data_IF_911433457861
#
_entry.id   IF_911433457861
#
_cell.length_a   1.000
_cell.length_b   1.000
_cell.length_c   1.000
_cell.angle_alpha   90.00
_cell.angle_beta   90.00
_cell.angle_gamma   90.00
#
_symmetry.space_group_name_H-M   'P 1'
#
loop_
_entity.id
_entity.type
_entity.pdbx_description
1 polymer ?
#
# COMPACT_ATOMS: atom_id res chain seq x y z
N UNK A 1 -55.56 -2.71 7.37
CA UNK A 1 -54.42 -3.03 7.10
C UNK A 1 -53.45 -1.91 6.52
N UNK A 2 -52.64 -1.01 6.38
CA UNK A 2 -51.99 0.12 5.80
C UNK A 2 -50.59 0.35 6.54
N UNK A 3 -49.73 0.42 5.41
CA UNK A 3 -48.05 0.45 5.35
C UNK A 3 -47.67 1.66 5.34
N UNK A 4 -46.71 2.40 6.12
CA UNK A 4 -46.22 3.56 5.97
C UNK A 4 -44.30 3.17 5.30
N UNK A 5 -44.29 3.61 3.98
CA UNK A 5 -43.00 3.70 3.54
C UNK A 5 -42.23 4.58 4.46
N UNK A 6 -40.73 3.99 4.91
CA UNK A 6 -39.81 4.82 5.23
C UNK A 6 -38.68 4.53 4.52
N UNK A 7 -37.85 5.72 4.19
CA UNK A 7 -36.45 5.77 3.75
C UNK A 7 -35.51 6.34 4.55
N UNK A 8 -34.96 5.36 4.82
CA UNK A 8 -33.64 5.62 5.43
C UNK A 8 -32.69 6.11 4.94
N UNK A 9 -31.73 6.96 5.24
CA UNK A 9 -30.37 7.70 4.96
C UNK A 9 -29.48 7.98 6.32
N UNK A 10 -28.47 9.00 6.05
CA UNK A 10 -27.94 9.52 7.08
C UNK A 10 -28.83 10.53 7.92
N UNK A 11 -29.72 10.89 7.54
CA UNK A 11 -30.84 12.48 7.93
C UNK A 11 -31.96 11.63 8.73
N UNK A 12 -32.02 10.14 8.48
CA UNK A 12 -33.49 9.80 9.19
C UNK A 12 -32.66 7.82 9.26
N UNK A 13 -32.16 7.93 10.63
CA UNK A 13 -32.09 6.52 11.05
C UNK A 13 -32.78 5.48 11.74
N UNK A 14 -32.16 4.43 11.97
CA UNK A 14 -32.95 3.20 12.76
C UNK A 14 -33.57 3.66 14.05
N UNK A 15 -32.94 4.54 14.82
CA UNK A 15 -33.16 5.16 15.77
C UNK A 15 -34.34 6.08 15.65
N UNK A 16 -34.19 6.85 14.82
CA UNK A 16 -35.32 7.99 14.20
C UNK A 16 -36.82 7.12 13.87
N UNK A 17 -36.47 6.09 13.05
CA UNK A 17 -37.53 5.40 12.99
C UNK A 17 -38.22 5.13 13.96
N UNK A 18 -37.19 4.38 15.11
CA UNK A 18 -37.93 3.70 16.36
C UNK A 18 -38.29 4.64 17.19
N UNK A 19 -38.14 5.61 17.44
CA UNK A 19 -38.82 7.31 17.80
C UNK A 19 -40.24 7.57 17.41
N UNK A 20 -40.56 6.99 15.92
CA UNK A 20 -41.54 7.20 15.24
C UNK A 20 -42.66 6.42 15.44
N UNK A 21 -42.26 5.49 15.99
CA UNK A 21 -43.53 4.38 16.55
C UNK A 21 -44.69 5.08 17.17
N UNK A 22 -44.52 5.05 18.15
CA UNK A 22 -45.52 5.63 18.69
C UNK A 22 -46.69 6.21 17.91
N UNK A 23 -46.04 7.36 17.32
CA UNK A 23 -47.05 7.98 16.49
C UNK A 23 -47.77 7.58 15.66
N UNK A 24 -46.93 6.69 14.23
CA UNK A 24 -47.55 5.95 13.40
C UNK A 24 -48.55 4.70 13.87
N UNK A 25 -48.00 4.28 15.13
CA UNK A 25 -49.62 3.17 16.10
C UNK A 25 -50.65 3.78 16.24
N UNK A 26 -50.54 5.19 16.85
CA UNK A 26 -51.45 6.55 17.01
C UNK A 26 -52.54 6.72 15.64
N UNK A 27 -51.66 6.81 14.26
CA UNK A 27 -52.41 7.18 13.06
C UNK A 27 -52.82 5.70 12.49
N UNK A 28 -53.01 4.89 13.44
CA UNK A 28 -53.29 3.24 12.62
C UNK A 28 -52.58 2.67 11.82
N UNK A 29 -51.39 3.29 11.86
CA UNK A 29 -50.53 2.61 10.68
C UNK A 29 -49.85 0.76 11.41
N UNK A 30 -50.28 -0.20 10.54
CA UNK A 30 -50.21 -1.74 10.95
C UNK A 30 -48.98 -2.22 10.68
N UNK A 31 -48.14 -1.36 9.62
CA UNK A 31 -46.83 -2.17 9.07
C UNK A 31 -45.72 -1.02 8.49
N UNK A 32 -44.70 -1.51 9.10
CA UNK A 32 -43.34 -0.41 8.60
C UNK A 32 -42.75 -0.95 7.47
N UNK A 33 -42.98 -0.08 6.18
CA UNK A 33 -42.06 -0.50 4.94
C UNK A 33 -41.08 0.16 4.99
N UNK A 34 -39.60 -0.28 4.87
CA UNK A 34 -38.30 0.21 4.85
C UNK A 34 -38.03 0.03 3.86
N UNK A 35 -37.05 1.12 3.37
CA UNK A 35 -35.94 0.97 2.78
C UNK A 35 -34.94 -0.12 2.49
N UNK A 36 -34.11 -0.78 1.98
CA UNK A 36 -33.16 -1.42 2.26
C UNK A 36 -31.91 -0.74 3.08
N UNK A 37 -31.64 -2.15 4.52
CA UNK A 37 -30.79 -1.54 5.29
C UNK A 37 -29.42 -1.99 5.09
N UNK A 38 -28.64 -2.89 3.89
CA UNK A 38 -27.75 -2.96 3.89
C UNK A 38 -26.64 -2.26 3.54
N UNK A 39 -25.18 -2.32 3.57
CA UNK A 39 -24.53 -1.25 3.09
C UNK A 39 -24.20 -1.20 2.23
N UNK A 40 -24.72 0.38 1.43
CA UNK A 40 -24.79 0.67 -0.15
C UNK A 40 -23.15 1.90 -0.07
N UNK A 41 -23.34 2.28 -1.09
CA UNK A 41 -21.76 3.73 -1.63
C UNK A 41 -22.17 4.46 0.00
N UNK A 42 -20.97 5.25 -0.19
CA UNK A 42 -21.01 6.08 0.90
C UNK A 42 -21.69 7.28 0.68
N UNK A 43 -22.84 7.96 1.34
CA UNK A 43 -23.38 8.90 1.50
C UNK A 43 -24.70 8.62 0.76
N UNK A 44 -25.23 7.14 0.13
CA UNK A 44 -26.20 6.80 -0.97
C UNK A 44 -27.54 7.62 0.51
N UNK A 45 -28.31 8.46 -0.43
CA UNK A 45 -29.74 8.66 0.11
C UNK A 45 -30.82 7.55 -0.28
N UNK A 46 -30.54 6.36 -0.79
CA UNK A 46 -31.47 5.94 -1.43
C UNK A 46 -31.17 4.44 -0.89
N UNK A 47 -30.00 3.76 -0.89
CA UNK A 47 -29.40 2.74 -0.31
C UNK A 47 -29.83 1.02 -1.55
N UNK A 48 -29.92 1.61 -2.41
CA UNK A 48 -30.25 0.47 -3.80
C UNK A 48 -29.24 0.03 -4.35
N UNK A 49 -27.70 0.86 -4.57
CA UNK A 49 -26.63 1.16 -5.02
C UNK A 49 -25.72 0.11 -4.03
N UNK A 50 -26.13 -1.22 -3.31
CA UNK A 50 -25.35 -2.33 -2.42
C UNK A 50 -24.25 -2.32 -3.14
N UNK A 51 -23.05 -2.17 -1.74
CA UNK A 51 -21.76 -2.31 -1.89
C UNK A 51 -21.67 -3.73 -1.33
N UNK A 52 -22.54 -3.82 -0.20
CA UNK A 52 -22.06 -5.15 0.49
C UNK A 52 -23.30 -5.62 1.03
N UNK A 53 -23.57 -6.91 0.72
CA UNK A 53 -25.24 -7.04 1.17
C UNK A 53 -24.93 -8.16 2.01
N UNK A 54 -23.87 -8.09 3.02
CA UNK A 54 -23.81 -9.28 4.27
C UNK A 54 -23.73 -7.96 5.36
N UNK A 55 -23.16 -6.70 5.04
CA UNK A 55 -23.37 -5.37 6.18
C UNK A 55 -24.28 -5.17 6.48
N UNK A 56 -24.57 -4.20 7.65
CA UNK A 56 -25.40 -3.13 7.32
C UNK A 56 -25.00 -2.16 7.33
N UNK A 57 -25.84 -0.90 6.64
CA UNK A 57 -25.12 0.44 6.42
C UNK A 57 -24.74 0.95 7.39
N UNK A 58 -23.02 1.40 8.25
CA UNK A 58 -23.03 1.88 9.05
C UNK A 58 -23.57 3.49 9.51
N UNK A 59 -24.07 3.88 8.25
CA UNK A 59 -24.70 5.11 7.90
C UNK A 59 -26.01 5.21 8.69
N UNK A 60 -27.23 4.11 8.18
CA UNK A 60 -28.02 3.74 9.19
C UNK A 60 -28.07 4.38 10.75
N UNK A 61 -27.00 3.20 11.01
CA UNK A 61 -26.89 2.48 12.67
C UNK A 61 -26.31 1.33 12.09
N UNK A 62 -26.44 0.86 13.82
CA UNK A 62 -25.94 -0.50 14.44
C UNK A 62 -26.87 -1.70 13.30
N UNK A 63 -26.24 -3.15 13.75
CA UNK A 63 -27.05 -4.00 14.01
C UNK A 63 -27.92 -3.89 15.32
N UNK A 64 -27.73 -3.10 16.71
CA UNK A 64 -28.16 -3.63 18.23
C UNK A 64 -29.39 -2.40 18.06
N UNK A 65 -28.57 -1.13 16.90
CA UNK A 65 -30.31 -0.10 17.13
C UNK A 65 -31.25 -0.80 15.66
N UNK A 66 -30.75 -1.28 15.04
CA UNK A 66 -31.83 -2.06 14.34
C UNK A 66 -32.81 -3.14 14.93
N UNK A 67 -32.31 -4.00 15.57
CA UNK A 67 -33.62 -4.48 16.27
C UNK A 67 -33.58 -3.91 17.06
N UNK A 68 -33.68 -2.92 17.98
CA UNK A 68 -34.23 -2.22 19.01
C UNK A 68 -35.57 -1.99 18.37
N UNK A 69 -35.19 -1.32 16.91
CA UNK A 69 -36.80 -0.65 16.01
C UNK A 69 -37.30 -2.05 16.14
N UNK A 70 -36.62 -3.00 15.54
CA UNK A 70 -37.69 -4.45 15.32
C UNK A 70 -38.66 -4.98 16.32
N UNK A 71 -37.88 -4.51 17.79
CA UNK A 71 -38.96 -4.45 18.99
C UNK A 71 -39.52 -3.71 19.62
N UNK A 72 -39.06 -2.27 19.21
CA UNK A 72 -40.43 -1.37 19.53
C UNK A 72 -41.25 -1.55 18.28
N UNK A 73 -41.55 -2.51 17.02
CA UNK A 73 -42.89 -2.45 16.35
C UNK A 73 -43.51 -3.87 16.90
N UNK A 74 -42.64 -4.79 17.19
CA UNK A 74 -43.27 -5.95 17.87
C UNK A 74 -43.78 -5.71 18.86
N UNK A 75 -43.49 -4.84 19.99
CA UNK A 75 -44.17 -4.07 20.82
C UNK A 75 -45.48 -3.82 20.39
N UNK A 76 -45.24 -2.84 19.23
CA UNK A 76 -46.58 -2.29 18.79
C UNK A 76 -47.73 -3.11 18.37
N UNK A 77 -47.56 -4.26 18.12
CA UNK A 77 -47.99 -4.98 17.25
C UNK A 77 -47.73 -4.43 15.41
N UNK A 78 -47.00 -4.22 14.92
CA UNK A 78 -46.29 -3.55 13.50
C UNK A 78 -45.37 -4.53 13.08
N UNK A 79 -45.99 -5.13 11.98
CA UNK A 79 -45.31 -5.49 11.31
C UNK A 79 -43.92 -4.96 10.15
N UNK A 80 -42.96 -5.49 9.87
CA UNK A 80 -42.06 -4.77 9.21
C UNK A 80 -41.66 -5.65 7.93
N UNK A 81 -42.04 -4.71 6.38
CA UNK A 81 -41.64 -5.14 5.71
C UNK A 81 -40.32 -4.57 4.82
N UNK A 82 -39.14 -5.24 4.87
CA UNK A 82 -38.00 -4.80 4.65
C UNK A 82 -37.82 -4.78 2.50
N UNK A 83 -37.38 -3.68 2.00
CA UNK A 83 -36.97 -3.82 1.14
C UNK A 83 -35.62 -4.48 0.49
N UNK A 84 -35.47 -5.13 -0.36
CA UNK A 84 -34.52 -5.75 -0.80
C UNK A 84 -33.97 -5.89 -2.68
N UNK A 85 -32.56 -5.97 -2.45
CA UNK A 85 -31.74 -5.95 -4.09
C UNK A 85 -31.71 -6.54 -4.61
N UNK A 86 -31.84 -7.69 -5.06
CA UNK A 86 -31.62 -9.05 -5.62
C UNK A 86 -30.67 -9.02 -7.15
N UNK A 87 -31.15 -7.81 -7.69
CA UNK A 87 -30.84 -7.68 -8.95
C UNK A 87 -29.49 -7.14 -9.40
N UNK A 88 -28.81 -6.46 -8.82
CA UNK A 88 -28.06 -5.33 -9.02
C UNK A 88 -26.94 -5.10 -7.89
N UNK A 89 -25.75 -4.83 -7.99
CA UNK A 89 -24.89 -4.16 -7.10
C UNK A 89 -24.30 -2.55 -7.65
N UNK A 90 -23.65 -2.35 -6.37
CA UNK A 90 -22.76 -0.85 -6.95
C UNK A 90 -21.48 -1.50 -7.86
N UNK A 91 -21.42 -1.02 -9.42
CA UNK A 91 -20.00 -0.84 -10.21
C UNK A 91 -19.11 0.04 -9.61
N UNK A 92 -18.66 -0.10 -8.16
CA UNK A 92 -17.84 1.15 -7.39
C UNK A 92 -16.56 -0.26 -6.81
N UNK A 93 -15.79 1.15 -6.53
CA UNK A 93 -14.47 0.57 -5.50
C UNK A 93 -14.87 0.40 -3.66
N UNK A 94 -15.71 0.69 -3.73
CA UNK A 94 -16.51 0.31 -2.22
C UNK A 94 -16.95 -1.10 -2.36
N UNK A 95 -17.70 -2.13 -3.29
CA UNK A 95 -17.96 -3.46 -3.51
C UNK A 95 -16.99 -3.94 -3.57
N UNK A 96 -16.32 -5.19 -3.15
CA UNK A 96 -15.29 -6.07 -3.19
C UNK A 96 -15.33 -6.74 -4.00
N UNK A 97 -16.71 -7.31 -3.99
CA UNK A 97 -16.63 -8.66 -5.47
C UNK A 97 -16.17 -7.92 -6.43
N UNK A 98 -17.04 -6.70 -6.90
CA UNK A 98 -16.11 -5.90 -8.20
C UNK A 98 -14.85 -5.41 -8.54
N UNK A 99 -13.87 -5.28 -7.02
CA UNK A 99 -12.67 -4.91 -7.23
C UNK A 99 -12.11 -6.74 -7.79
N UNK A 100 -12.30 -7.08 -6.89
CA UNK A 100 -11.93 -8.69 -6.88
C UNK A 100 -12.08 -9.03 -8.95
N UNK A 101 -13.24 -8.70 -9.42
CA UNK A 101 -13.36 -9.54 -10.30
C UNK A 101 -12.65 -7.93 -11.62
N UNK A 102 -12.59 -7.55 -10.92
CA UNK A 102 -11.77 -6.11 -11.97
C UNK A 102 -10.52 -6.70 -12.53
N UNK A 103 -9.74 -7.11 -10.54
CA UNK A 103 -8.36 -7.48 -10.72
C UNK A 103 -8.09 -9.03 -11.56
N UNK A 104 -8.71 -10.02 -11.32
CA UNK A 104 -8.24 -11.45 -11.50
C UNK A 104 -9.34 -11.61 -12.53
N UNK A 105 -10.57 -10.64 -13.33
CA UNK A 105 -11.03 -11.10 -14.46
C UNK A 105 -12.11 -12.58 -14.09
N UNK A 106 -11.55 -13.16 -15.34
CA UNK A 106 -12.69 -14.63 -15.14
C UNK A 106 -12.26 -15.61 -14.04
N UNK A 107 -11.03 -15.27 -13.84
CA UNK A 107 -10.67 -15.97 -12.80
C UNK A 107 -10.99 -15.87 -11.33
N UNK A 108 -11.71 -14.73 -11.53
CA UNK A 108 -12.12 -14.36 -9.73
C UNK A 108 -13.12 -15.22 -9.15
N UNK A 109 -13.38 -15.26 -7.62
CA UNK A 109 -14.40 -15.89 -7.11
C UNK A 109 -15.87 -15.70 -7.40
N UNK A 110 -15.66 -14.14 -7.96
CA UNK A 110 -17.02 -13.70 -7.83
C UNK A 110 -17.58 -13.20 -9.40
N UNK A 111 -16.50 -14.14 -10.19
CA UNK A 111 -17.07 -13.59 -11.43
C UNK A 111 -18.30 -14.18 -12.03
N UNK A 112 -19.16 -15.38 -11.82
CA UNK A 112 -20.41 -15.87 -11.91
C UNK A 112 -21.04 -14.98 -11.07
N UNK A 113 -21.33 -13.88 -10.13
CA UNK A 113 -22.18 -13.16 -9.27
C UNK A 113 -22.43 -12.20 -10.43
N UNK A 114 -21.61 -11.56 -11.45
CA UNK A 114 -22.60 -10.37 -12.55
C UNK A 114 -22.38 -10.97 -13.68
N UNK A 115 -23.37 -10.73 -14.48
CA UNK A 115 -23.38 -10.52 -15.66
C UNK A 115 -22.93 -10.19 -16.49
N UNK A 116 -21.51 -10.69 -16.72
CA UNK A 116 -20.33 -10.34 -17.93
C UNK A 116 -20.64 -10.88 -19.18
N UNK A 117 -20.66 -10.70 -20.01
CA UNK A 117 -20.58 -10.93 -21.24
C UNK A 117 -18.68 -11.60 -21.82
N UNK A 118 -18.04 -12.47 -21.01
CA UNK A 118 -17.16 -12.34 -21.42
C UNK A 118 -16.18 -13.05 -23.23
N UNK A 119 -17.00 -13.09 -23.87
CA UNK A 119 -16.58 -13.51 -24.85
C UNK A 119 -18.00 -12.82 -25.67
N UNK A 120 -17.89 -11.56 -25.99
CA UNK A 120 -18.46 -11.15 -27.17
C UNK A 120 -18.92 -11.24 -28.48
N UNK A 121 -19.93 -11.80 -28.74
CA UNK A 121 -20.40 -12.24 -29.78
C UNK A 121 -19.40 -11.37 -31.16
N UNK A 122 -19.17 -11.38 -32.37
CA UNK A 122 -18.34 -11.12 -33.60
C UNK A 122 -18.83 -9.55 -33.94
N UNK A 123 -20.42 -8.86 -33.47
CA UNK A 123 -20.88 -7.98 -33.27
C UNK A 123 -20.28 -6.95 -32.58
N UNK A 124 -19.51 -7.72 -30.94
CA UNK A 124 -19.29 -6.45 -30.19
C UNK A 124 -17.94 -6.88 -30.45
N UNK A 125 -17.44 -7.82 -30.48
CA UNK A 125 -15.87 -7.89 -30.97
C UNK A 125 -14.96 -6.66 -31.11
N UNK A 126 -15.57 -5.87 -32.25
CA UNK A 126 -15.02 -5.29 -32.73
C UNK A 126 -14.84 -3.83 -31.61
N UNK A 127 -15.54 -3.90 -30.68
CA UNK A 127 -15.13 -2.57 -29.50
C UNK A 127 -14.68 -3.47 -27.79
N UNK A 128 -15.22 -5.18 -27.84
CA UNK A 128 -15.31 -5.55 -26.75
C UNK A 128 -14.06 -6.61 -26.98
N UNK A 129 -12.82 -6.36 -25.87
CA UNK A 129 -11.78 -7.85 -26.12
C UNK A 129 -12.13 -8.94 -25.93
N UNK A 130 -11.97 -10.02 -25.89
CA UNK A 130 -12.08 -11.12 -24.81
C UNK A 130 -11.69 -11.38 -23.70
N UNK A 131 -12.73 -11.91 -22.91
CA UNK A 131 -11.95 -11.54 -21.25
C UNK A 131 -11.92 -10.23 -20.60
N UNK A 132 -12.07 -9.41 -21.00
CA UNK A 132 -11.88 -7.58 -20.50
C UNK A 132 -13.66 -7.38 -20.34
N UNK A 133 -13.61 -6.00 -19.06
CA UNK A 133 -14.80 -5.69 -18.80
C UNK A 133 -14.41 -4.25 -19.37
N UNK A 134 -15.31 -3.33 -20.05
CA UNK A 134 -15.29 -2.66 -20.67
C UNK A 134 -16.16 -1.51 -19.27
N UNK A 135 -15.12 -0.70 -18.83
CA UNK A 135 -15.72 0.65 -17.68
C UNK A 135 -16.01 1.92 -18.48
N UNK A 136 -17.06 2.07 -19.02
CA UNK A 136 -17.42 3.42 -19.38
C UNK A 136 -17.50 4.64 -18.31
N UNK A 137 -16.37 4.94 -17.90
CA UNK A 137 -16.12 6.11 -16.65
C UNK A 137 -14.97 6.80 -16.40
N UNK A 138 -14.35 7.44 -18.14
CA UNK A 138 -13.72 7.93 -18.30
C UNK A 138 -14.91 9.70 -18.67
N UNK A 139 -13.81 10.43 -18.23
CA UNK A 139 -14.76 11.95 -18.81
C UNK A 139 -14.44 12.36 -20.51
N UNK A 140 -13.12 11.74 -20.75
CA UNK A 140 -13.06 11.94 -22.05
C UNK A 140 -12.31 10.96 -22.69
N UNK A 141 -11.68 10.60 -24.19
CA UNK A 141 -11.15 9.60 -25.06
C UNK A 141 -10.15 9.58 -24.42
N UNK A 142 -9.37 8.30 -24.29
CA UNK A 142 -8.67 7.73 -23.68
C UNK A 142 -7.36 7.66 -24.05
N UNK A 143 -7.25 8.11 -24.77
CA UNK A 143 -5.84 8.75 -25.54
C UNK A 143 -5.79 10.11 -25.25
N UNK A 144 -6.82 10.77 -24.64
CA UNK A 144 -6.26 12.21 -24.68
C UNK A 144 -6.50 12.56 -23.04
N UNK A 145 -7.19 11.21 -22.23
CA UNK A 145 -6.88 11.36 -20.56
C UNK A 145 -5.71 10.81 -20.49
N UNK A 146 -4.87 9.82 -21.04
CA UNK A 146 -3.25 9.87 -21.11
C UNK A 146 -2.37 10.46 -21.54
N UNK A 147 -2.35 11.54 -22.19
CA UNK A 147 -1.89 12.66 -22.55
C UNK A 147 -2.09 13.78 -21.67
N UNK A 148 -2.60 13.52 -21.21
CA UNK A 148 -3.16 14.66 -19.71
C UNK A 148 -2.80 14.51 -18.58
N UNK A 149 -2.37 12.93 -18.49
CA UNK A 149 -1.99 12.39 -17.06
C UNK A 149 -2.51 12.41 -16.15
N UNK A 150 -3.88 12.38 -16.39
CA UNK A 150 -5.25 12.28 -15.54
C UNK A 150 -4.98 10.53 -14.80
N UNK A 151 -4.74 9.94 -15.59
CA UNK A 151 -4.84 8.55 -15.43
C UNK A 151 -3.13 8.54 -14.33
N UNK A 152 -3.01 7.78 -12.97
CA UNK A 152 -2.21 8.01 -12.15
C UNK A 152 -2.17 6.78 -12.03
N UNK A 153 -0.61 6.04 -11.98
CA UNK A 153 -0.36 4.33 -10.91
C UNK A 153 -0.11 4.66 -9.71
N UNK A 154 -0.57 3.69 -8.74
CA UNK A 154 0.19 3.68 -7.64
C UNK A 154 0.11 2.44 -6.98
N UNK A 155 1.09 2.36 -5.96
CA UNK A 155 1.30 0.94 -5.21
C UNK A 155 0.97 1.45 -3.99
N UNK A 156 0.09 0.51 -3.12
CA UNK A 156 -0.41 0.47 -1.65
C UNK A 156 0.05 -0.49 -1.08
N UNK A 157 -0.30 -1.49 0.15
CA UNK A 157 -0.30 -2.58 0.77
C UNK A 157 -1.18 -3.75 0.09
N UNK A 158 -2.29 -2.98 -0.41
CA UNK A 158 -2.96 -3.78 -1.20
C UNK A 158 -2.68 -3.79 -2.80
N UNK A 159 -1.70 -3.42 -3.51
CA UNK A 159 -1.12 -3.51 -4.39
C UNK A 159 -1.12 -2.81 -5.74
N UNK A 160 -0.83 -2.27 -6.81
CA UNK A 160 -0.97 -1.71 -7.51
C UNK A 160 -2.44 -0.76 -8.32
N UNK A 161 -2.96 -0.20 -8.00
CA UNK A 161 -3.78 1.20 -8.34
C UNK A 161 -3.72 1.68 -9.83
N UNK A 162 -4.76 1.76 -10.53
CA UNK A 162 -4.77 3.06 -11.64
C UNK A 162 -6.23 3.81 -10.78
N UNK A 163 -5.70 4.98 -10.58
CA UNK A 163 -6.24 6.32 -10.42
C UNK A 163 -6.75 6.96 -11.19
N UNK A 164 -8.18 7.72 -11.30
CA UNK A 164 -8.92 8.72 -12.26
C UNK A 164 -9.45 9.61 -11.50
N UNK A 165 -9.07 10.79 -11.00
CA UNK A 165 -9.81 11.50 -9.89
C UNK A 165 -9.65 10.66 -8.91
N UNK A 166 -10.88 10.75 -8.03
CA UNK A 166 -11.34 10.11 -6.96
C UNK A 166 -11.67 8.09 -7.09
N UNK A 167 -11.56 7.92 -8.63
CA UNK A 167 -11.80 6.50 -9.26
C UNK A 167 -10.60 5.91 -8.66
N UNK A 168 -10.93 4.40 -7.77
CA UNK A 168 -9.42 3.51 -8.70
C UNK A 168 -9.62 2.49 -8.38
N UNK A 169 -8.94 1.79 -9.42
CA UNK A 169 -9.08 0.12 -10.00
C UNK A 169 -8.03 -0.67 -9.77
N UNK A 170 -8.02 -1.78 -9.38
CA UNK A 170 -6.94 -2.99 -9.51
C UNK A 170 -6.31 -2.92 -10.46
N UNK A 171 -5.19 -3.58 -10.84
CA UNK A 171 -4.30 -4.10 -11.63
C UNK A 171 -4.34 -5.41 -11.69
N UNK A 172 -4.70 -6.22 -12.55
CA UNK A 172 -4.08 -7.58 -12.85
C UNK A 172 -2.76 -7.79 -12.80
N UNK A 173 -2.32 -9.01 -11.56
CA UNK A 173 -1.52 -9.44 -11.54
C UNK A 173 -0.27 -9.75 -12.16
N UNK A 174 -0.55 -10.25 -13.63
CA UNK A 174 -0.18 -10.50 -14.34
C UNK A 174 0.93 -9.64 -14.93
N UNK A 175 0.36 -7.87 -14.66
CA UNK A 175 0.60 -6.67 -15.43
C UNK A 175 1.88 -6.06 -15.00
N UNK A 176 2.08 -6.57 -13.22
CA UNK A 176 3.25 -6.25 -12.37
C UNK A 176 4.21 -6.25 -12.92
N UNK A 177 4.75 -7.42 -13.66
CA UNK A 177 6.23 -7.87 -14.07
C UNK A 177 6.44 -6.71 -15.00
N UNK A 178 5.45 -6.30 -15.83
CA UNK A 178 5.68 -5.32 -17.11
C UNK A 178 6.00 -3.64 -15.89
N UNK A 179 5.37 -3.74 -15.41
CA UNK A 179 5.29 -2.50 -14.42
C UNK A 179 6.83 -2.34 -13.61
N UNK A 180 7.05 -3.35 -12.77
CA UNK A 180 8.33 -3.77 -11.92
C UNK A 180 9.59 -3.76 -12.91
N UNK A 181 9.20 -4.49 -14.32
CA UNK A 181 10.47 -4.38 -15.27
C UNK A 181 11.03 -2.92 -15.83
N UNK A 182 9.88 -2.13 -15.86
CA UNK A 182 10.39 -0.68 -16.34
C UNK A 182 10.64 -0.01 -15.29
N UNK A 183 10.55 -0.04 -14.23
CA UNK A 183 11.26 0.58 -12.80
C UNK A 183 12.42 -0.03 -12.66
N UNK A 184 13.08 -1.46 -12.85
CA UNK A 184 14.11 -1.88 -12.70
C UNK A 184 14.91 -1.67 -13.41
N UNK A 185 14.71 -1.69 -14.90
CA UNK A 185 15.01 -0.78 -15.86
C UNK A 185 15.64 0.83 -15.75
N UNK A 186 14.81 1.38 -15.03
CA UNK A 186 14.93 2.72 -14.64
C UNK A 186 15.97 2.97 -13.62
N UNK A 187 15.72 1.73 -12.52
CA UNK A 187 17.00 1.36 -11.81
C UNK A 187 18.17 1.16 -12.55
N UNK A 188 18.91 1.84 -13.20
CA UNK A 188 20.26 1.44 -13.65
C UNK A 188 21.42 1.27 -12.77
N UNK A 189 21.37 0.13 -12.20
CA UNK A 189 22.43 -0.43 -11.97
C UNK A 189 22.97 -0.15 -9.74
N UNK A 190 22.46 -1.59 -9.70
CA UNK A 190 23.41 -1.38 -7.93
C UNK A 190 24.76 -1.75 -8.80
N UNK A 191 25.41 -1.07 -8.24
CA UNK A 191 27.11 -1.17 -8.65
C UNK A 191 27.60 -1.36 -7.08
N UNK A 192 28.89 -2.07 -7.30
CA UNK A 192 29.96 -2.31 -5.86
C UNK A 192 30.03 -3.61 -6.20
N UNK A 193 30.62 -4.09 -5.13
CA UNK A 193 30.86 -5.68 -5.12
C UNK A 193 30.13 -6.02 -3.68
N UNK A 194 29.16 -4.96 -3.37
CA UNK A 194 28.55 -5.51 -1.84
C UNK A 194 29.51 -5.02 -0.21
N UNK A 195 28.77 -5.09 0.68
CA UNK A 195 29.29 -4.41 1.79
C UNK A 195 28.23 -4.89 3.12
N UNK A 196 28.68 -4.87 3.97
CA UNK A 196 27.82 -4.96 5.18
C UNK A 196 28.04 -4.27 5.89
N UNK A 197 26.87 -3.69 6.66
CA UNK A 197 27.39 -2.59 7.92
C UNK A 197 26.34 -2.78 9.25
N UNK A 198 27.04 -1.83 10.09
CA UNK A 198 26.37 -2.31 11.55
C UNK A 198 24.81 -0.76 10.74
N UNK A 199 23.49 -1.39 10.56
CA UNK A 199 22.49 -0.80 10.99
C UNK A 199 21.30 -2.07 11.33
N UNK A 200 20.45 -1.24 11.54
CA UNK A 200 18.64 -1.87 11.90
C UNK A 200 18.36 -1.76 10.11
N UNK A 201 17.66 -2.93 9.92
CA UNK A 201 17.29 -3.22 8.89
C UNK A 201 16.32 -1.87 7.80
N UNK A 202 15.09 -1.68 9.41
CA UNK A 202 14.11 -0.58 8.77
C UNK A 202 14.86 0.87 8.71
N UNK A 203 16.36 1.03 9.63
CA UNK A 203 16.70 2.28 9.15
C UNK A 203 17.79 2.36 8.29
N UNK A 204 17.92 1.35 7.63
CA UNK A 204 18.08 1.54 6.12
C UNK A 204 17.40 1.64 4.90
N UNK A 205 15.95 1.15 5.16
CA UNK A 205 15.30 1.16 4.62
C UNK A 205 14.39 2.33 4.00
N UNK A 206 14.11 2.98 5.58
CA UNK A 206 13.65 4.54 5.32
C UNK A 206 15.17 5.30 5.08
N UNK A 207 16.43 5.15 5.10
CA UNK A 207 17.23 5.83 4.36
C UNK A 207 17.32 5.80 2.98
N UNK A 208 16.70 4.35 2.04
CA UNK A 208 16.90 4.21 1.45
C UNK A 208 15.45 5.09 0.16
N UNK A 209 14.42 4.50 0.91
CA UNK A 209 12.97 5.13 0.44
C UNK A 209 13.54 6.93 0.47
N UNK A 210 13.82 7.83 1.71
CA UNK A 210 13.95 9.02 0.94
C UNK A 210 14.88 9.82 0.32
N UNK A 211 15.84 9.04 0.13
CA UNK A 211 17.07 8.89 -0.80
C UNK A 211 16.38 8.52 -2.50
N UNK A 212 15.41 7.71 -2.60
CA UNK A 212 14.86 7.49 -3.88
C UNK A 212 14.10 8.03 -4.30
N UNK A 213 12.87 8.54 -2.83
CA UNK A 213 11.67 9.24 -3.18
C UNK A 213 12.21 10.65 -3.56
N UNK A 214 13.25 11.51 -2.77
CA UNK A 214 13.63 12.81 -3.62
C UNK A 214 14.34 12.50 -5.20
N UNK A 215 15.37 11.27 -5.48
CA UNK A 215 15.81 11.69 -6.62
C UNK A 215 14.85 11.25 -7.86
N UNK A 216 13.83 10.53 -7.78
CA UNK A 216 12.86 10.39 -8.17
C UNK A 216 11.83 11.60 -8.62
N UNK A 217 11.74 12.56 -7.43
CA UNK A 217 10.87 13.77 -7.39
C UNK A 217 11.23 14.72 -8.10
N UNK A 218 12.66 15.15 -8.21
CA UNK A 218 12.82 15.64 -8.73
C UNK A 218 13.93 15.47 -9.93
N UNK A 219 14.28 14.50 -10.40
CA UNK A 219 14.74 13.92 -11.82
C UNK A 219 14.16 12.55 -12.24
N UNK A 220 12.70 12.65 -12.70
CA UNK A 220 12.40 11.44 -12.89
C UNK A 220 13.16 10.77 -14.64
N UNK A 221 13.54 9.78 -14.22
CA UNK A 221 15.05 8.87 -14.91
C UNK A 221 15.84 8.15 -14.34
N UNK A 222 16.54 7.77 -14.66
CA UNK A 222 17.51 6.37 -13.99
C UNK A 222 17.97 7.17 -12.98
N UNK A 223 17.96 6.22 -11.63
CA UNK A 223 18.70 6.41 -10.16
C UNK A 223 19.69 5.37 -9.96
N UNK A 224 20.55 5.63 -10.00
CA UNK A 224 22.32 4.60 -9.64
C UNK A 224 21.87 4.39 -8.40
N UNK A 225 22.12 3.33 -7.45
CA UNK A 225 22.30 2.97 -5.94
C UNK A 225 23.84 2.60 -6.70
N UNK A 226 24.94 2.86 -5.15
CA UNK A 226 26.08 2.48 -5.33
C UNK A 226 26.73 1.85 -3.94
N UNK A 227 27.41 0.98 -3.62
CA UNK A 227 27.36 0.10 -2.32
C UNK A 227 28.53 -0.15 -2.35
N UNK A 228 29.89 0.48 -1.43
CA UNK A 228 31.38 0.20 -1.39
C UNK A 228 31.58 0.38 0.04
N UNK A 229 33.03 -0.55 0.73
CA UNK A 229 33.46 -0.37 1.28
C UNK A 229 35.09 0.16 0.88
N UNK A 230 34.94 1.79 2.06
CA UNK A 230 35.84 3.07 1.67
C UNK A 230 36.43 2.77 3.19
N UNK A 231 37.37 2.43 3.01
CA UNK A 231 38.35 1.86 4.24
C UNK A 231 37.77 1.42 5.30
N UNK A 232 37.41 2.34 6.48
CA UNK A 232 36.99 2.00 8.01
C UNK A 232 35.27 1.81 7.84
N UNK A 233 34.22 2.53 6.82
CA UNK A 233 33.12 2.69 6.31
C UNK A 233 32.89 1.72 5.32
N UNK A 234 31.49 1.92 5.21
CA UNK A 234 30.66 1.46 4.25
C UNK A 234 30.03 2.64 3.71
N UNK A 235 29.53 3.05 2.36
CA UNK A 235 29.34 4.03 1.55
C UNK A 235 28.06 3.80 0.53
N UNK A 236 26.85 4.00 0.87
CA UNK A 236 25.89 3.92 0.29
C UNK A 236 25.40 5.37 -0.46
N UNK A 237 25.86 5.22 -2.03
CA UNK A 237 25.39 6.35 -2.83
C UNK A 237 24.06 6.55 -3.61
N UNK A 238 23.33 7.36 -3.86
CA UNK A 238 22.46 7.50 -4.51
C UNK A 238 22.57 8.30 -5.57
N UNK A 239 22.17 8.24 -6.70
CA UNK A 239 22.83 9.30 -7.98
C UNK A 239 21.61 9.48 -8.61
N UNK A 240 21.00 11.10 -8.89
CA UNK A 240 19.91 11.18 -9.94
C UNK A 240 20.48 12.03 -11.25
N UNK A 241 19.64 11.94 -12.38
CA UNK A 241 20.61 12.84 -13.40
C UNK A 241 19.87 14.60 -13.31
N UNK A 242 19.10 15.10 -12.22
CA UNK A 242 17.98 15.90 -12.08
C UNK A 242 19.28 17.35 -12.31
N UNK A 243 19.15 18.70 -11.90
CA UNK A 243 19.24 19.85 -12.37
C UNK A 243 20.21 19.80 -10.94
N UNK A 244 20.29 18.84 -10.07
CA UNK A 244 21.64 18.91 -8.75
C UNK A 244 20.92 19.94 -7.78
N UNK A 245 21.67 20.16 -6.88
CA UNK A 245 21.84 20.77 -5.76
C UNK A 245 22.89 22.13 -5.78
N UNK A 246 22.72 23.00 -5.71
CA UNK A 246 23.87 24.46 -5.88
C UNK A 246 24.45 24.27 -4.63
N UNK A 247 25.70 24.00 -4.69
CA UNK A 247 27.14 23.81 -3.85
C UNK A 247 26.56 25.25 -2.89
N UNK A 248 26.52 26.32 -2.64
CA UNK A 248 25.84 26.87 -1.63
C UNK A 248 25.04 26.10 -0.78
N UNK A 249 24.18 25.82 -1.33
CA UNK A 249 22.63 24.63 -0.90
C UNK A 249 22.73 23.56 -0.06
N UNK A 250 24.28 22.68 -0.28
CA UNK A 250 23.98 21.36 0.05
C UNK A 250 24.79 21.14 0.97
N UNK A 251 25.29 22.22 1.93
CA UNK A 251 25.30 22.30 3.40
C UNK A 251 24.22 22.18 4.18
N UNK A 252 22.75 22.76 3.60
CA UNK A 252 22.26 23.32 4.65
C UNK A 252 20.91 22.10 3.92
N UNK A 253 20.75 21.39 2.82
CA UNK A 253 19.74 20.34 2.20
C UNK A 253 19.52 19.42 3.56
N UNK A 254 20.51 19.06 4.65
CA UNK A 254 20.37 18.08 5.50
C UNK A 254 19.78 19.02 6.53
N UNK A 255 19.35 19.81 6.66
CA UNK A 255 18.47 20.79 7.52
C UNK A 255 17.27 20.26 7.60
N UNK A 256 16.61 20.38 9.03
CA UNK A 256 15.21 20.14 8.94
C UNK A 256 14.47 21.44 8.70
N UNK A 257 13.33 20.68 7.96
CA UNK A 257 12.15 21.95 6.91
C UNK A 257 13.47 22.78 5.74
N UNK A 258 14.35 22.52 5.51
CA UNK A 258 14.93 23.07 4.18
C UNK A 258 14.50 22.73 3.19
N UNK A 259 14.54 23.78 2.23
CA UNK A 259 13.61 23.41 0.65
C UNK A 259 14.97 24.22 0.00
N UNK A 260 15.42 23.86 -1.29
CA UNK A 260 16.19 24.73 -1.81
C UNK A 260 15.62 25.14 -3.07
N UNK A 261 15.91 26.24 -3.84
CA UNK A 261 15.67 27.15 -4.56
C UNK A 261 14.81 26.22 -6.06
N UNK A 262 13.54 26.47 -6.07
CA UNK A 262 13.12 25.50 -7.27
C UNK A 262 12.92 24.37 -6.59
N UNK A 263 12.33 23.77 -5.43
CA UNK A 263 11.83 22.44 -5.20
C UNK A 263 10.03 22.49 -5.73
N UNK A 264 9.86 21.52 -6.56
CA UNK A 264 8.68 21.53 -6.20
C UNK A 264 7.30 21.25 -5.06
N UNK A 265 6.16 22.35 -5.89
CA UNK A 265 5.28 22.29 -4.53
C UNK A 265 4.96 20.84 -3.79
N UNK A 266 4.80 20.65 -2.60
CA UNK A 266 3.98 19.23 -1.67
C UNK A 266 5.41 19.26 -1.05
N UNK A 267 6.63 19.21 -0.59
CA UNK A 267 7.62 18.42 -0.01
C UNK A 267 7.74 19.13 1.60
N UNK A 268 8.15 18.42 2.63
CA UNK A 268 8.14 18.76 3.58
C UNK A 268 9.38 19.06 4.38
N UNK A 269 10.44 19.27 3.28
CA UNK A 269 12.07 19.18 3.66
C UNK A 269 12.52 18.16 5.13
N UNK A 270 12.14 17.38 4.93
CA UNK A 270 12.64 16.42 6.42
C UNK A 270 13.17 15.23 5.93
N UNK A 271 13.10 14.77 4.52
CA UNK A 271 14.00 13.64 3.92
C UNK A 271 15.23 13.47 4.64
N UNK A 272 15.75 14.29 3.92
CA UNK A 272 17.44 14.38 4.38
C UNK A 272 17.86 14.51 5.30
N UNK A 273 16.92 15.35 6.30
CA UNK A 273 17.31 15.64 7.50
C UNK A 273 16.86 14.18 8.29
N UNK A 274 16.16 13.58 7.90
CA UNK A 274 15.96 11.76 8.87
C UNK A 274 17.26 11.17 8.02
N UNK A 275 17.25 11.47 6.76
CA UNK A 275 18.74 9.91 6.63
C UNK A 275 19.99 10.64 7.43
N UNK A 276 19.79 12.06 7.95
CA UNK A 276 21.45 12.46 8.28
C UNK A 276 21.53 11.59 9.98
N UNK A 277 19.81 12.22 10.54
CA UNK A 277 19.55 11.41 11.95
C UNK A 277 20.13 9.58 11.89
N UNK A 278 19.63 8.95 10.68
CA UNK A 278 19.63 7.86 11.04
C UNK A 278 20.84 7.31 11.18
N UNK A 279 21.87 8.04 9.91
CA UNK A 279 23.04 7.81 9.47
C UNK A 279 24.03 8.25 10.99
N UNK A 280 24.02 8.93 11.12
CA UNK A 280 24.69 9.53 12.84
C UNK A 280 24.25 8.71 13.97
N UNK A 281 23.37 7.88 14.21
CA UNK A 281 22.97 7.17 15.14
C UNK A 281 23.53 6.19 14.83
N UNK A 282 23.97 5.15 13.65
CA UNK A 282 24.62 4.51 13.52
C UNK A 282 26.83 4.29 13.32
N UNK A 283 26.57 5.60 13.81
CA UNK A 283 27.92 6.10 13.82
C UNK A 283 28.55 6.74 12.63
N UNK A 284 28.05 7.06 11.69
CA UNK A 284 27.68 7.47 10.39
C UNK A 284 27.57 8.87 9.93
N UNK A 285 27.38 9.40 8.39
CA UNK A 285 27.22 10.73 7.97
C UNK A 285 26.36 10.86 6.47
N UNK A 286 26.30 11.58 6.38
CA UNK A 286 25.71 11.90 4.89
C UNK A 286 26.37 13.42 4.41
N UNK A 287 26.47 13.18 3.45
CA UNK A 287 27.49 13.92 2.59
C UNK A 287 26.09 14.41 1.15
N UNK A 288 26.20 15.31 0.73
CA UNK A 288 25.59 15.70 -0.64
C UNK A 288 26.80 16.73 -1.68
N UNK A 289 26.44 16.00 -2.50
CA UNK A 289 28.05 16.08 -3.81
C UNK A 289 27.18 16.08 -5.36
N UNK A 290 27.62 16.53 -5.87
CA UNK A 290 27.52 16.50 -7.70
C UNK A 290 27.55 14.96 -8.03
N UNK A 291 26.75 14.54 -8.96
CA UNK A 291 27.00 13.38 -9.34
C UNK A 291 27.77 13.48 -10.55
N UNK A 292 28.96 11.90 -11.27
CA UNK A 292 29.65 12.35 -12.01
C UNK A 292 29.36 12.65 -13.10
N UNK A 293 27.78 12.36 -13.97
CA UNK A 293 27.06 12.40 -14.84
C UNK A 293 26.01 13.91 -14.84
N UNK A 294 26.48 14.64 -13.62
CA UNK A 294 25.26 16.00 -13.86
C UNK A 294 24.57 14.94 -12.74
N UNK A 295 23.71 15.81 -12.14
CA UNK A 295 23.15 15.75 -11.06
C UNK A 295 22.93 15.73 -9.27
N UNK A 296 22.26 15.32 -8.78
CA UNK A 296 22.86 15.02 -7.25
C UNK A 296 23.84 13.52 -6.67
N UNK A 297 24.19 13.89 -5.62
CA UNK A 297 25.12 12.20 -5.51
C UNK A 297 25.08 12.42 -4.18
N UNK A 298 24.03 11.69 -2.97
CA UNK A 298 23.90 11.63 -1.74
C UNK A 298 24.84 10.47 -1.21
N UNK A 299 25.49 10.71 -0.31
CA UNK A 299 26.52 9.23 0.44
C UNK A 299 26.17 9.55 1.69
N UNK A 300 25.73 8.37 2.07
CA UNK A 300 25.66 7.74 3.32
C UNK A 300 26.62 6.75 3.67
N UNK A 301 27.48 7.70 4.85
CA UNK A 301 28.36 6.52 5.18
C UNK A 301 27.78 5.86 6.57
N UNK A 302 27.78 4.61 6.94
CA UNK A 302 28.10 3.97 7.89
C UNK A 302 29.11 2.61 8.75
N UNK A 303 29.21 2.41 9.92
CA UNK A 303 29.91 1.82 10.21
C UNK A 303 29.67 -0.15 9.66
N UNK A 304 31.15 -0.38 9.46
CA UNK A 304 31.24 -1.72 9.04
C UNK A 304 30.90 -2.89 9.74
N UNK A 305 29.77 -3.57 9.76
CA UNK A 305 29.77 -5.36 10.37
C UNK A 305 31.17 -5.74 10.77
N UNK A 306 31.46 -5.93 11.97
CA UNK A 306 32.76 -6.53 12.48
C UNK A 306 32.86 -8.02 11.65
N UNK A 307 33.42 -8.56 10.92
CA UNK A 307 33.92 -9.84 10.15
C UNK A 307 33.94 -10.77 11.51
N UNK A 308 32.98 -11.44 11.23
CA UNK A 308 33.33 -12.41 12.08
C UNK A 308 34.76 -12.72 12.60
N UNK A 309 35.51 -12.65 13.64
CA UNK A 309 37.26 -12.52 14.04
C UNK A 309 37.49 -14.43 13.54
N UNK A 310 38.36 -14.71 13.00
CA UNK A 310 38.62 -15.97 13.25
C UNK A 310 39.50 -15.72 14.27
N UNK A 311 39.21 -17.25 15.19
CA UNK A 311 39.68 -17.16 16.55
C UNK A 311 41.47 -16.98 16.68
N UNK A 312 41.93 -15.61 17.28
CA UNK A 312 43.04 -15.90 17.92
C UNK A 312 42.58 -16.88 19.17
N UNK A 313 43.70 -17.62 19.30
CA UNK A 313 43.62 -18.47 20.17
C UNK A 313 44.83 -17.97 20.88
N UNK A 314 44.38 -18.27 22.46
CA UNK A 314 44.99 -17.62 23.66
C UNK A 314 46.30 -17.96 23.65
N UNK A 315 47.52 -18.15 23.56
CA UNK A 315 48.66 -18.17 23.89
C UNK A 315 49.14 -19.26 24.68
N UNK A 316 49.17 -20.34 24.24
CA UNK A 316 49.97 -21.01 25.26
C UNK A 316 51.67 -20.73 25.80
N UNK A 317 51.69 -19.91 27.40
CA UNK A 317 52.84 -19.37 27.96
C UNK A 317 53.90 -21.14 28.33
N UNK A 318 55.14 -21.06 27.68
CA UNK A 318 56.19 -21.78 27.40
C UNK A 318 56.49 -22.09 29.39
N UNK A 319 55.80 -22.53 30.24
CA UNK A 319 56.38 -23.06 30.87
C UNK A 319 57.41 -24.15 30.85
N UNK A 320 58.82 -24.73 31.56
CA UNK A 320 59.67 -25.83 31.16
C UNK A 320 59.27 -26.18 32.81
N UNK A 321 59.50 -27.78 32.91
CA UNK A 321 59.39 -28.65 33.97
C UNK A 321 59.52 -30.20 33.52
N UNK A 322 61.12 -30.57 33.95
CA UNK A 322 62.05 -31.36 34.00
C UNK A 322 60.66 -32.86 34.06
N UNK A 323 61.57 -33.69 33.43
CA UNK A 323 61.68 -34.92 33.78
C UNK A 323 61.17 -36.30 34.04
N UNK A 324 61.17 -37.44 33.88
CA UNK A 324 61.50 -39.14 33.99
C UNK A 324 59.96 -40.25 33.76
N UNK A 325 61.27 -40.77 32.79
CA UNK A 325 60.17 -42.02 32.68
C UNK A 325 60.13 -42.80 33.05
N UNK A 326 58.79 -43.85 32.92
CA UNK A 326 58.58 -45.37 33.01
C UNK A 326 57.24 -45.76 32.30
N UNK A 327 57.29 -46.58 31.75
CA UNK A 327 56.72 -48.45 31.95
C UNK A 327 55.45 -47.85 31.18
N UNK A 328 55.28 -48.69 30.02
CA UNK A 328 54.40 -50.74 30.35
C UNK A 328 53.20 -50.32 30.01
N UNK A 329 53.12 -51.00 28.38
CA UNK A 329 53.01 -52.43 27.97
C UNK A 329 51.02 -52.20 27.63
N UNK A 330 50.91 -52.43 26.29
CA UNK A 330 49.75 -53.40 25.68
C UNK A 330 48.79 -53.62 25.78
N UNK A 331 48.25 -53.94 24.60
CA UNK A 331 46.77 -53.50 24.06
C UNK A 331 45.85 -54.35 23.62
N UNK A 332 44.68 -54.29 23.34
CA UNK A 332 43.41 -54.99 22.90
C UNK A 332 41.97 -55.09 23.99
N UNK A 333 40.97 -55.92 23.52
CA UNK A 333 40.19 -55.20 22.12
C UNK A 333 38.34 -55.62 22.55
N UNK A 334 38.33 -54.74 21.89
CA UNK A 334 36.69 -55.76 21.42
C UNK A 334 35.68 -55.20 22.25
N UNK A 335 34.35 -54.05 21.83
CA UNK A 335 33.18 -54.18 21.68
C UNK A 335 32.03 -55.76 22.13
N UNK A 336 31.28 -54.97 22.56
CA UNK A 336 29.89 -54.27 21.76
C UNK A 336 29.54 -53.13 21.98
#
# INVERSE_FOLDING_TARGET
MATYRIQFHLGFRFSDARDLVPYLDALGITDLYASPRFKARKGSSHGYDIADPWRINSELGTAEEFEELAQRLQHYQMGLLLDIVPNHMAASSENPWWLDVLENGRASAYAHYFDIDWKPSARKAADLQENRVLLAVLGDVYGKVLENQELALKFDDTGFWVCYYEQKWPLDPKSYALILEHWLAALRAVEGDGATAQAEPGDVDQILDNLLDNAITYAPGPVVVRVERRDRRVVLAVEDRGPGIPAEERGRATERFYRGRGAPPGGSGLGLAIVRELAERWGGGVEVLEAPGGGTRVEVSLRPLPEPGGTGGPGVGAEQGAGTERGGRDPGPADP
#
